data_IF_490209559251
#
_entry.id   IF_490209559251
#
_cell.length_a   1.000
_cell.length_b   1.000
_cell.length_c   1.000
_cell.angle_alpha   90.00
_cell.angle_beta   90.00
_cell.angle_gamma   90.00
#
_symmetry.space_group_name_H-M   'P 1'
#
loop_
_entity.id
_entity.type
_entity.pdbx_description
1 polymer ?
#
# COMPACT_ATOMS: atom_id res chain seq x y z
N UNK A 1 9.72 -4.36 -7.71
CA UNK A 1 9.80 -3.21 -6.94
C UNK A 1 8.42 -3.43 -5.45
N UNK A 2 8.73 -3.03 -4.41
CA UNK A 2 8.46 -4.06 -3.26
C UNK A 2 7.36 -2.75 -2.48
N UNK A 3 5.74 -2.78 -2.06
CA UNK A 3 5.55 -2.16 -1.01
C UNK A 3 4.97 -3.26 0.14
N UNK A 4 4.53 -3.16 1.52
CA UNK A 4 3.77 -3.40 2.02
C UNK A 4 3.15 -2.55 3.21
N UNK A 5 2.00 -3.00 3.43
CA UNK A 5 0.99 -2.50 4.93
C UNK A 5 0.86 -3.14 5.85
N UNK A 6 0.87 -3.00 7.35
CA UNK A 6 0.88 -4.16 8.42
C UNK A 6 -0.10 -3.23 9.44
N UNK A 7 -0.67 -3.79 10.54
CA UNK A 7 -0.87 -3.61 11.32
C UNK A 7 -0.04 -4.20 12.51
N UNK A 8 0.27 -3.93 13.85
CA UNK A 8 0.90 -4.46 14.83
C UNK A 8 -0.20 -4.25 15.74
N UNK A 9 0.06 -5.04 16.97
CA UNK A 9 -0.71 -5.04 17.93
C UNK A 9 0.11 -5.97 19.41
N UNK A 10 0.43 -5.15 20.51
CA UNK A 10 1.47 -4.95 21.27
C UNK A 10 2.61 -6.16 20.93
N UNK A 11 3.34 -5.12 19.97
CA UNK A 11 4.44 -5.28 19.37
C UNK A 11 4.34 -6.95 18.70
N UNK A 12 3.24 -7.19 18.31
CA UNK A 12 2.61 -8.39 17.38
C UNK A 12 2.09 -7.84 15.97
N UNK A 13 3.04 -8.40 15.06
CA UNK A 13 1.90 -8.09 13.61
C UNK A 13 0.59 -9.26 13.32
N UNK A 14 -0.39 -8.37 13.77
CA UNK A 14 -1.83 -8.99 13.56
C UNK A 14 -2.02 -9.43 11.76
N UNK A 15 -1.62 -8.45 10.84
CA UNK A 15 -1.96 -8.86 9.79
C UNK A 15 -1.03 -7.96 8.76
N UNK A 16 -0.95 -8.70 7.38
CA UNK A 16 0.16 -7.77 6.40
C UNK A 16 -0.21 -8.14 4.57
N UNK A 17 0.08 -7.08 4.18
CA UNK A 17 -0.67 -7.37 2.92
C UNK A 17 0.66 -6.65 2.30
N UNK A 18 1.21 -7.12 0.95
CA UNK A 18 2.79 -7.03 0.72
C UNK A 18 2.40 -7.14 -1.19
N UNK A 19 3.42 -6.51 -2.08
CA UNK A 19 3.29 -6.84 -3.17
C UNK A 19 4.63 -6.47 -3.70
N UNK A 20 5.47 -7.91 -4.08
CA UNK A 20 6.53 -7.86 -5.03
C UNK A 20 6.62 -7.89 -6.53
N UNK A 21 6.54 -7.08 -7.25
CA UNK A 21 7.04 -7.12 -8.60
C UNK A 21 8.55 -7.82 -9.41
N UNK A 22 9.27 -8.04 -8.65
CA UNK A 22 10.07 -9.35 -8.88
C UNK A 22 9.31 -10.91 -8.90
N UNK A 23 8.56 -10.98 -8.43
CA UNK A 23 7.61 -12.12 -8.06
C UNK A 23 6.70 -12.11 -9.46
N UNK A 24 5.86 -11.20 -10.03
CA UNK A 24 5.33 -10.92 -10.97
C UNK A 24 4.36 -10.11 -10.85
N UNK A 25 4.14 -9.41 -11.57
CA UNK A 25 3.31 -7.70 -12.03
C UNK A 25 1.87 -7.67 -11.31
N UNK A 26 1.78 -8.92 -10.82
CA UNK A 26 0.26 -9.90 -10.11
C UNK A 26 0.17 -10.68 -9.05
N UNK A 27 1.95 -9.83 -8.07
CA UNK A 27 1.97 -10.53 -7.35
C UNK A 27 1.74 -9.99 -5.87
N UNK A 28 0.67 -10.24 -5.36
CA UNK A 28 -0.12 -9.32 -4.18
C UNK A 28 -0.70 -10.64 -3.46
N UNK A 29 -0.18 -10.29 -2.01
CA UNK A 29 -0.38 -11.61 -0.66
C UNK A 29 -0.86 -10.81 0.47
N UNK A 30 -1.23 -11.39 1.39
CA UNK A 30 -1.68 -10.86 2.37
C UNK A 30 -1.51 -12.49 3.79
N UNK A 31 -1.24 -11.91 4.91
CA UNK A 31 -1.69 -12.38 6.10
C UNK A 31 -2.70 -12.33 7.17
N UNK A 32 -2.86 -13.24 7.86
CA UNK A 32 -3.90 -12.38 8.87
C UNK A 32 -5.36 -11.81 8.87
N UNK A 33 -5.70 -11.29 9.58
CA UNK A 33 -7.34 -10.67 9.08
C UNK A 33 -6.99 -9.04 8.82
N UNK A 34 -6.52 -9.47 7.38
CA UNK A 34 -7.26 -7.70 6.32
C UNK A 34 -8.00 -7.30 6.66
N UNK A 35 -8.10 -5.68 6.40
CA UNK A 35 -9.33 -5.45 6.29
C UNK A 35 -10.35 -5.41 4.89
N UNK A 36 -11.01 -4.95 5.17
CA UNK A 36 -12.81 -5.53 4.43
C UNK A 36 -11.97 -4.72 2.53
N UNK A 37 -11.68 -3.14 3.20
CA UNK A 37 -11.28 -2.42 1.94
C UNK A 37 -10.29 -2.79 1.34
N UNK A 38 -9.15 -3.94 1.61
CA UNK A 38 -8.74 -4.37 0.84
C UNK A 38 -8.53 -4.69 -0.71
N UNK A 39 -10.03 -5.57 -0.79
CA UNK A 39 -10.78 -6.34 -1.74
C UNK A 39 -11.36 -5.37 -2.80
N UNK A 40 -11.79 -4.23 -2.23
CA UNK A 40 -11.61 -3.45 -3.18
C UNK A 40 -10.95 -2.29 -3.62
N UNK A 41 -9.78 -2.07 -2.81
CA UNK A 41 -8.59 -1.39 -3.64
C UNK A 41 -7.54 -2.62 -4.14
N UNK A 42 -7.69 -3.69 -4.17
CA UNK A 42 -6.68 -4.72 -5.07
C UNK A 42 -7.43 -4.82 -6.50
N UNK A 43 -8.82 -4.90 -6.31
CA UNK A 43 -9.55 -4.68 -7.81
C UNK A 43 -9.38 -3.84 -8.77
N UNK A 44 -9.42 -2.45 -7.84
CA UNK A 44 -9.21 -1.15 -8.64
C UNK A 44 -8.03 -1.18 -9.13
N UNK A 45 -7.30 -1.54 -8.49
CA UNK A 45 -5.69 -1.57 -8.91
C UNK A 45 -5.68 -2.86 -10.02
N UNK A 46 -5.68 -3.75 -9.91
CA UNK A 46 -5.60 -4.87 -10.94
C UNK A 46 -6.53 -4.72 -12.43
N UNK A 47 -7.55 -3.72 -12.08
CA UNK A 47 -8.30 -3.20 -13.32
C UNK A 47 -7.46 -2.15 -14.13
N UNK A 48 -7.07 -1.29 -12.96
CA UNK A 48 -6.18 -0.35 -13.70
C UNK A 48 -4.86 -0.79 -14.49
N UNK A 49 -4.27 -1.83 -13.85
CA UNK A 49 -3.36 -3.32 -14.49
C UNK A 49 -3.59 -3.55 -15.58
N UNK A 50 -4.69 -4.42 -15.61
CA UNK A 50 -5.26 -5.10 -16.77
C UNK A 50 -5.28 -3.92 -18.06
N UNK A 51 -6.16 -2.89 -17.73
CA UNK A 51 -6.04 -1.64 -18.81
C UNK A 51 -4.72 -1.33 -19.30
N UNK A 52 -3.74 -0.85 -18.63
CA UNK A 52 -2.44 -0.82 -18.54
C UNK A 52 -1.57 -1.29 -19.61
N UNK A 53 -2.20 -3.16 -20.14
CA UNK A 53 -1.16 -4.05 -21.06
C UNK A 53 -0.85 -5.23 -19.84
N UNK A 54 -1.39 -5.08 -18.78
CA UNK A 54 -2.06 -6.21 -17.98
C UNK A 54 -0.20 -6.64 -17.47
N UNK A 55 0.01 -8.05 -17.77
CA UNK A 55 1.78 -8.50 -17.84
C UNK A 55 2.94 -8.22 -18.80
N UNK A 56 2.05 -7.28 -19.42
CA UNK A 56 3.14 -7.16 -20.59
C UNK A 56 3.30 -5.52 -20.78
N UNK A 57 2.27 -4.50 -19.39
CA UNK A 57 2.39 -3.09 -19.33
C UNK A 57 3.80 -2.74 -18.55
N UNK A 58 4.06 -1.82 -18.50
CA UNK A 58 5.24 -1.41 -18.32
C UNK A 58 5.10 -0.37 -17.19
N UNK A 59 3.56 -0.11 -16.51
CA UNK A 59 3.54 0.37 -15.32
C UNK A 59 3.03 -0.85 -14.21
N UNK A 60 3.54 -0.62 -12.97
CA UNK A 60 2.94 -1.37 -11.66
C UNK A 60 1.89 -0.63 -10.99
N UNK A 61 0.45 -1.03 -11.19
CA UNK A 61 -0.32 -0.37 -10.63
C UNK A 61 -0.36 -1.28 -9.07
N UNK A 62 -0.38 -2.11 -8.99
CA UNK A 62 -0.79 -3.44 -7.83
C UNK A 62 0.15 -2.40 -6.10
N UNK A 63 1.56 -1.71 -7.07
CA UNK A 63 2.23 -1.59 -5.81
C UNK A 63 1.71 -0.39 -4.81
N UNK A 64 0.35 0.26 -5.48
CA UNK A 64 -0.17 1.11 -4.92
C UNK A 64 -1.45 0.89 -3.87
N UNK A 65 -1.60 -0.74 -4.53
CA UNK A 65 -2.69 -1.41 -2.73
C UNK A 65 -2.37 -1.49 -1.27
N UNK A 66 -1.12 -1.99 -1.17
CA UNK A 66 -0.92 -1.45 0.29
C UNK A 66 -0.85 -0.62 0.50
N UNK A 67 -0.19 0.64 0.14
CA UNK A 67 0.50 2.12 -0.25
C UNK A 67 -1.67 2.88 0.59
N UNK A 68 -2.48 2.45 -0.58
CA UNK A 68 -4.08 2.65 -0.34
C UNK A 68 -4.76 2.22 0.09
N UNK A 69 -4.44 1.05 1.04
CA UNK A 69 -4.71 0.20 2.11
C UNK A 69 -4.58 1.05 3.57
N UNK A 70 -3.18 1.31 3.51
CA UNK A 70 -2.97 2.11 4.61
C UNK A 70 -3.42 3.44 4.84
N UNK A 71 -3.52 4.52 3.70
CA UNK A 71 -4.71 5.77 3.32
C UNK A 71 -5.80 5.32 3.59
N UNK A 72 -6.72 4.52 3.40
CA UNK A 72 -7.91 3.91 3.92
C UNK A 72 -8.13 4.20 5.42
N UNK A 73 -6.89 3.38 6.13
CA UNK A 73 -6.94 3.38 7.45
C UNK A 73 -6.71 4.32 8.08
N UNK A 74 -5.71 5.04 7.92
CA UNK A 74 -5.13 6.05 8.73
C UNK A 74 -5.06 7.64 7.93
N UNK A 75 -5.92 7.43 7.16
CA UNK A 75 -6.17 8.66 5.99
C UNK A 75 -4.94 9.61 6.06
N UNK A 76 -3.56 8.45 5.98
CA UNK A 76 -2.28 9.36 5.39
C UNK A 76 -2.06 8.06 4.05
N UNK A 77 -0.99 9.10 3.00
CA UNK A 77 0.07 8.36 2.73
C UNK A 77 0.59 8.97 1.87
N UNK A 78 2.05 8.59 2.03
CA UNK A 78 3.27 9.61 2.02
C UNK A 78 3.58 10.13 1.51
N UNK A 79 3.12 10.14 -0.36
CA UNK A 79 3.45 10.55 -1.57
C UNK A 79 2.61 12.19 -2.04
N UNK A 80 1.38 11.85 -0.88
CA UNK A 80 0.49 12.85 -0.85
C UNK A 80 1.23 14.07 -0.20
N UNK A 81 1.41 15.89 -0.77
CA UNK A 81 1.47 16.60 -0.20
C UNK A 81 0.60 17.37 0.72
N UNK A 82 -1.18 17.15 0.09
CA UNK A 82 -2.25 17.96 1.17
C UNK A 82 -3.15 16.85 0.94
N UNK A 83 -4.03 17.53 2.07
CA UNK A 83 -4.74 17.03 2.39
C UNK A 83 -6.02 18.12 2.87
N UNK A 84 -7.12 17.29 3.37
CA UNK A 84 -8.10 18.34 3.76
C UNK A 84 -7.79 19.18 5.32
N UNK A 85 -6.90 18.62 5.67
CA UNK A 85 -6.68 19.19 7.04
C UNK A 85 -5.15 19.67 7.25
N UNK A 86 -4.76 20.01 6.13
CA UNK A 86 -3.65 21.10 5.59
C UNK A 86 -2.45 19.97 5.07
N UNK A 87 -1.24 20.78 5.02
CA UNK A 87 -0.01 20.05 5.20
C UNK A 87 0.28 18.78 5.85
N UNK A 88 1.31 18.03 5.96
CA UNK A 88 1.90 17.00 6.84
C UNK A 88 3.19 17.79 7.42
N UNK A 89 2.92 18.20 8.43
CA UNK A 89 4.31 18.56 8.80
C UNK A 89 5.09 17.84 9.88
N UNK A 90 6.23 16.96 9.88
CA UNK A 90 7.36 16.17 10.06
C UNK A 90 8.52 16.90 10.93
N UNK A 91 7.75 16.31 12.09
CA UNK A 91 9.15 16.47 13.05
C UNK A 91 10.29 15.48 13.02
N UNK A 92 11.78 15.86 13.81
CA UNK A 92 12.80 15.02 13.70
C UNK A 92 12.67 14.37 15.22
N UNK A 93 12.21 12.83 15.42
CA UNK A 93 12.03 12.80 17.10
C UNK A 93 13.33 11.76 17.32
N UNK A 94 14.90 11.39 16.43
CA UNK A 94 15.59 11.11 16.63
C UNK A 94 17.02 11.68 15.47
N UNK A 95 17.86 11.98 15.51
CA UNK A 95 18.79 11.88 14.35
C UNK A 95 19.92 10.19 14.90
N UNK A 96 19.49 9.99 13.73
CA UNK A 96 21.10 8.80 14.19
C UNK A 96 22.59 9.17 13.95
N UNK A 97 23.27 9.46 14.56
CA UNK A 97 24.58 9.81 14.61
C UNK A 97 25.57 8.74 13.75
#
# INVERSE_FOLDING_TARGET
MFSSCHAAQAGEMVWNVWHDAQKGIYDIHSTGAVPKEFDGIAAVQKEQQDAHGGSKGEVDYLIDAPIDLAAAITGYRYDRWRYAWGEPHFTIIEKLG
#
